data_IF_424618264710
#
_entry.id   IF_424618264710
#
_cell.length_a   1.000
_cell.length_b   1.000
_cell.length_c   1.000
_cell.angle_alpha   90.00
_cell.angle_beta   90.00
_cell.angle_gamma   90.00
#
_symmetry.space_group_name_H-M   'P 1'
#
loop_
_entity.id
_entity.type
_entity.pdbx_description
1 polymer ?
#
# COMPACT_ATOMS: atom_id res chain seq x y z
N UNK A 1 -13.82 -13.67 -25.52
CA UNK A 1 -13.85 -13.16 -24.95
C UNK A 1 -12.91 -14.22 -23.97
N UNK A 2 -12.01 -13.37 -23.02
CA UNK A 2 -11.11 -13.89 -22.24
C UNK A 2 -11.34 -13.62 -20.61
N UNK A 3 -11.00 -14.70 -20.34
CA UNK A 3 -11.62 -14.52 -18.66
C UNK A 3 -9.86 -14.46 -17.60
N UNK A 4 -10.55 -13.29 -16.60
CA UNK A 4 -9.08 -13.13 -15.36
C UNK A 4 -9.89 -13.38 -14.25
N UNK A 5 -9.16 -13.58 -13.79
CA UNK A 5 -9.62 -13.60 -11.99
C UNK A 5 -8.79 -12.83 -11.09
N UNK A 6 -9.20 -12.47 -10.47
CA UNK A 6 -8.45 -10.96 -9.53
C UNK A 6 -8.54 -11.66 -8.09
N UNK A 7 -7.61 -11.47 -7.07
CA UNK A 7 -6.98 -11.62 -6.04
C UNK A 7 -8.30 -11.89 -4.96
N UNK A 8 -9.09 -11.76 -5.52
CA UNK A 8 -10.52 -12.11 -4.75
C UNK A 8 -10.88 -13.43 -4.98
N UNK A 9 -10.90 -13.94 -6.14
CA UNK A 9 -11.20 -14.99 -6.79
C UNK A 9 -12.60 -14.62 -7.62
N UNK A 10 -12.76 -13.55 -8.08
CA UNK A 10 -13.73 -13.01 -9.01
C UNK A 10 -13.46 -12.81 -10.19
N UNK A 11 -14.15 -13.81 -11.15
CA UNK A 11 -13.70 -13.81 -12.16
C UNK A 11 -14.51 -12.83 -13.26
N UNK A 12 -13.62 -12.16 -14.31
CA UNK A 12 -14.03 -11.11 -15.04
C UNK A 12 -14.14 -11.75 -16.23
N UNK A 13 -14.85 -11.51 -17.32
CA UNK A 13 -14.92 -11.96 -19.01
C UNK A 13 -14.84 -10.58 -19.44
N UNK A 14 -13.73 -10.12 -20.72
CA UNK A 14 -13.34 -9.27 -21.46
C UNK A 14 -13.32 -9.28 -22.84
N UNK A 15 -13.98 -8.75 -23.42
CA UNK A 15 -14.19 -9.11 -25.42
C UNK A 15 -12.68 -8.72 -25.78
N UNK A 16 -12.28 -7.24 -24.94
CA UNK A 16 -11.27 -6.77 -25.68
C UNK A 16 -10.49 -6.10 -24.05
N UNK A 17 -9.32 -5.63 -23.97
CA UNK A 17 -8.49 -5.01 -22.98
C UNK A 17 -8.98 -3.35 -22.30
N UNK A 18 -9.19 -3.68 -21.47
CA UNK A 18 -10.03 -2.65 -20.92
C UNK A 18 -9.36 -1.02 -21.41
N UNK A 19 -9.78 -0.06 -22.11
CA UNK A 19 -9.38 1.10 -22.49
C UNK A 19 -9.68 2.51 -21.28
N UNK A 20 -10.32 1.96 -21.01
CA UNK A 20 -11.08 3.40 -19.60
C UNK A 20 -11.30 2.83 -18.44
N UNK A 21 -9.91 3.16 -17.50
CA UNK A 21 -10.06 2.78 -16.11
C UNK A 21 -9.83 3.69 -15.13
N UNK A 22 -10.92 3.89 -13.99
CA UNK A 22 -9.98 4.21 -12.81
C UNK A 22 -9.98 3.75 -12.01
N UNK A 23 -9.12 4.54 -10.82
CA UNK A 23 -8.21 4.01 -10.25
C UNK A 23 -8.83 4.20 -8.88
N UNK A 24 -9.11 3.78 -8.14
CA UNK A 24 -9.31 3.96 -6.61
C UNK A 24 -8.60 3.84 -5.37
N UNK A 25 -7.21 3.34 -5.70
CA UNK A 25 -5.92 2.95 -5.13
C UNK A 25 -4.74 3.66 -5.44
N UNK A 26 -4.22 4.30 -4.67
CA UNK A 26 -2.93 5.08 -5.01
C UNK A 26 -1.75 4.69 -5.52
N UNK A 27 -1.32 3.61 -4.68
CA UNK A 27 0.13 2.80 -5.71
C UNK A 27 -0.27 2.39 -6.66
N UNK A 28 -1.51 1.79 -6.80
CA UNK A 28 -1.72 1.61 -8.25
C UNK A 28 -2.15 1.82 -9.68
N UNK A 29 -2.23 3.19 -8.87
CA UNK A 29 -2.39 4.67 -9.97
C UNK A 29 -0.97 5.37 -10.17
N UNK A 30 -0.01 4.86 -9.59
CA UNK A 30 1.44 5.14 -9.73
C UNK A 30 1.58 3.76 -10.58
N UNK A 31 1.63 2.56 -10.55
CA UNK A 31 1.95 1.27 -11.33
C UNK A 31 0.88 1.56 -12.63
N UNK A 32 -0.04 1.56 -12.63
CA UNK A 32 -0.34 1.85 -13.69
C UNK A 32 0.06 2.91 -14.51
N UNK A 33 0.64 4.10 -14.22
CA UNK A 33 1.20 4.68 -14.90
C UNK A 33 2.77 4.47 -15.32
N UNK A 34 2.88 3.89 -14.40
CA UNK A 34 4.68 3.13 -14.61
C UNK A 34 4.35 2.16 -15.51
N UNK A 35 3.65 1.27 -15.74
CA UNK A 35 3.04 0.24 -17.18
C UNK A 35 3.04 1.10 -18.31
N UNK A 36 3.00 2.60 -18.64
CA UNK A 36 2.25 3.11 -19.65
C UNK A 36 0.85 2.90 -19.99
N UNK A 37 0.06 3.03 -19.28
CA UNK A 37 -1.43 3.09 -19.40
C UNK A 37 -1.79 4.58 -18.48
N UNK A 38 -0.70 5.69 -18.47
CA UNK A 38 -1.55 6.85 -18.36
C UNK A 38 -2.67 7.71 -19.72
N UNK A 39 -2.74 7.84 -20.55
CA UNK A 39 -3.80 7.41 -21.31
C UNK A 39 -5.02 7.04 -21.35
N UNK A 40 -5.01 5.74 -20.71
CA UNK A 40 -6.16 5.08 -20.43
C UNK A 40 -6.80 5.00 -18.75
N UNK A 41 -6.27 5.65 -17.94
CA UNK A 41 -6.71 6.78 -16.77
C UNK A 41 -7.27 7.72 -16.91
N UNK A 42 -8.80 7.20 -16.54
CA UNK A 42 -9.76 8.79 -17.11
C UNK A 42 -10.35 9.07 -15.27
N UNK A 43 -10.26 8.46 -14.63
CA UNK A 43 -10.58 8.80 -12.93
C UNK A 43 -9.98 8.16 -12.36
N UNK A 44 -9.14 9.48 -10.96
CA UNK A 44 -8.65 9.13 -9.68
C UNK A 44 -9.01 9.63 -8.43
N UNK A 45 -8.59 9.07 -7.11
CA UNK A 45 -9.07 9.57 -5.75
C UNK A 45 -7.80 10.99 -5.69
N UNK A 46 -8.78 12.07 -4.62
CA UNK A 46 -7.74 13.29 -4.34
C UNK A 46 -5.96 12.45 -3.90
N UNK A 47 -6.31 11.36 -3.36
CA UNK A 47 -5.29 10.61 -3.01
C UNK A 47 -3.92 10.00 -3.53
N UNK A 48 -4.47 9.94 -4.79
CA UNK A 48 -3.52 9.84 -6.23
C UNK A 48 -2.51 10.51 -6.27
N UNK A 49 -1.37 10.92 -5.63
CA UNK A 49 -1.03 12.20 -5.72
C UNK A 49 0.57 11.43 -6.74
N UNK A 50 0.99 10.15 -6.84
CA UNK A 50 1.97 10.93 -8.08
C UNK A 50 1.03 8.91 -9.51
N UNK A 51 1.53 9.57 -10.34
CA UNK A 51 2.66 11.31 -11.05
C UNK A 51 1.54 12.21 -10.42
N UNK A 52 2.35 13.30 -9.99
CA UNK A 52 2.09 14.80 -9.85
C UNK A 52 1.12 15.55 -10.83
N UNK A 53 1.53 15.67 -12.23
CA UNK A 53 0.68 15.75 -12.91
C UNK A 53 -0.90 15.29 -13.15
N UNK A 54 -1.09 14.16 -12.06
CA UNK A 54 -2.98 13.15 -12.61
C UNK A 54 -3.77 14.67 -11.69
N UNK A 55 -3.32 15.29 -10.69
CA UNK A 55 -3.93 15.96 -10.01
C UNK A 55 -4.67 17.38 -10.77
N UNK A 56 -3.94 17.38 -12.38
CA UNK A 56 -4.16 18.86 -13.31
C UNK A 56 -5.30 17.64 -14.59
N UNK A 57 -4.48 16.62 -15.01
CA UNK A 57 -4.74 16.00 -16.02
C UNK A 57 -6.09 14.59 -15.98
N UNK A 58 -6.39 14.22 -14.78
CA UNK A 58 -6.91 13.25 -14.36
C UNK A 58 -8.47 13.71 -13.80
N UNK A 59 -9.69 12.96 -13.67
CA UNK A 59 -10.83 13.73 -13.23
C UNK A 59 -10.83 13.04 -12.09
N UNK A 60 -11.21 14.08 -10.81
CA UNK A 60 -11.15 13.25 -9.23
C UNK A 60 -12.87 13.11 -8.88
N UNK A 61 -12.69 11.67 -8.85
CA UNK A 61 -13.66 10.60 -8.39
C UNK A 61 -14.52 10.74 -6.83
N UNK A 62 -13.14 11.22 -5.90
CA UNK A 62 -13.73 11.28 -4.59
C UNK A 62 -12.34 10.77 -4.13
N UNK A 63 -12.52 10.00 -2.89
CA UNK A 63 -11.49 9.24 -2.09
C UNK A 63 -11.14 7.75 -2.27
N UNK A 64 -10.84 7.14 -0.87
CA UNK A 64 -10.70 5.67 -1.26
C UNK A 64 -11.84 5.30 -0.50
N UNK A 65 -12.35 5.63 0.64
CA UNK A 65 -13.64 5.70 1.48
C UNK A 65 -14.92 6.35 1.11
N UNK A 66 -14.96 7.79 0.41
CA UNK A 66 -15.84 8.96 -0.30
C UNK A 66 -15.76 8.53 -1.67
N UNK A 67 -16.62 8.27 -2.57
CA UNK A 67 -16.76 8.11 -4.11
C UNK A 67 -17.47 8.70 -4.18
N UNK A 68 -17.66 9.87 -5.83
CA UNK A 68 -18.88 10.22 -6.20
C UNK A 68 -19.34 9.31 -7.41
N UNK A 69 -20.42 8.01 -7.18
CA UNK A 69 -20.77 7.41 -8.09
C UNK A 69 -21.74 8.45 -9.60
N UNK A 70 -21.92 9.23 -9.02
CA UNK A 70 -22.91 9.88 -10.45
C UNK A 70 -21.30 10.36 -11.92
N UNK A 71 -20.02 10.65 -10.80
CA UNK A 71 -19.08 11.32 -11.90
C UNK A 71 -18.58 9.84 -12.37
N UNK A 72 -17.95 8.78 -11.64
CA UNK A 72 -17.86 7.53 -11.89
C UNK A 72 -18.78 7.32 -13.47
N UNK A 73 -20.10 7.44 -13.04
CA UNK A 73 -21.43 6.42 -14.11
C UNK A 73 -20.80 7.68 -15.42
N UNK A 74 -20.60 9.30 -15.11
CA UNK A 74 -20.60 9.65 -16.34
C UNK A 74 -19.44 9.43 -17.30
N UNK A 75 -18.17 8.95 -16.81
CA UNK A 75 -17.05 9.20 -17.53
C UNK A 75 -17.28 7.51 -17.98
N UNK A 76 -17.90 6.54 -18.06
CA UNK A 76 -17.99 5.46 -18.43
C UNK A 76 -17.01 4.43 -18.71
N UNK A 77 -16.79 4.19 -17.10
CA UNK A 77 -15.29 3.70 -17.42
C UNK A 77 -15.85 1.61 -18.01
N UNK A 78 -14.55 0.92 -18.12
CA UNK A 78 -14.28 -0.30 -18.68
C UNK A 78 -14.00 -1.09 -17.57
N UNK A 79 -13.48 -0.71 -16.83
CA UNK A 79 -12.94 -1.33 -15.31
C UNK A 79 -12.16 -0.10 -14.72
N UNK A 80 -13.13 -0.33 -13.15
CA UNK A 80 -12.87 0.11 -11.74
C UNK A 80 -11.83 -0.82 -11.07
N UNK A 81 -10.22 -0.21 -10.70
CA UNK A 81 -9.59 -0.95 -9.93
C UNK A 81 -10.15 -0.37 -8.30
N UNK A 82 -9.98 -1.27 -7.61
CA UNK A 82 -10.17 -1.15 -6.04
C UNK A 82 -8.75 -2.18 -5.27
N UNK A 83 -9.19 -2.02 -4.65
CA UNK A 83 -7.82 -2.82 -3.50
C UNK A 83 -9.03 -2.66 -1.80
N UNK A 84 -8.39 -4.32 -1.94
CA UNK A 84 -9.67 -4.89 -0.06
C UNK A 84 -9.68 -3.98 1.21
N UNK A 85 -8.39 -3.24 0.92
CA UNK A 85 -7.91 -2.46 2.74
C UNK A 85 -8.28 -0.96 2.05
N UNK A 86 -7.98 -0.45 0.47
CA UNK A 86 -8.34 0.78 0.71
C UNK A 86 -9.87 1.15 0.50
N UNK A 87 -10.66 0.31 -0.25
CA UNK A 87 -11.83 0.17 -0.47
C UNK A 87 -12.72 -0.24 0.48
N UNK A 88 -14.00 -0.33 0.91
CA UNK A 88 -15.15 -0.99 1.63
C UNK A 88 -15.70 -1.75 0.76
N UNK A 89 -16.51 -3.13 0.82
CA UNK A 89 -17.27 -3.65 0.04
C UNK A 89 -18.65 -2.88 -0.45
N UNK A 90 -18.94 -2.45 0.48
CA UNK A 90 -19.99 -1.77 0.15
C UNK A 90 -20.00 -0.24 -1.45
N UNK A 91 -19.02 0.40 -1.03
CA UNK A 91 -17.99 0.33 -2.54
C UNK A 91 -17.99 -0.27 -3.57
N UNK A 92 -17.52 -1.54 -3.50
CA UNK A 92 -17.10 -2.16 -4.71
C UNK A 92 -18.33 -2.93 -5.13
N UNK A 93 -19.68 -3.34 -4.26
CA UNK A 93 -21.24 -3.72 -4.91
C UNK A 93 -21.53 -2.68 -5.58
N UNK A 94 -21.81 -1.36 -4.96
CA UNK A 94 -22.18 -0.01 -5.81
C UNK A 94 -21.57 -0.27 -7.12
N UNK A 95 -20.17 -0.16 -7.04
CA UNK A 95 -19.33 0.16 -8.31
C UNK A 95 -19.61 -1.01 -9.25
N UNK A 96 -20.36 -2.23 -9.14
CA UNK A 96 -20.33 -3.58 -9.65
C UNK A 96 -21.64 -3.16 -10.49
N UNK A 97 -22.46 -2.31 -10.21
CA UNK A 97 -23.61 -2.17 -11.08
C UNK A 97 -23.25 -1.00 -12.27
N UNK A 98 -22.03 -0.70 -12.12
CA UNK A 98 -21.34 0.31 -13.15
C UNK A 98 -20.88 -0.31 -14.43
N UNK A 99 -19.58 -0.76 -13.95
CA UNK A 99 -18.75 -1.98 -14.79
C UNK A 99 -18.34 -2.91 -14.11
N UNK A 100 -17.26 -3.72 -14.53
CA UNK A 100 -16.60 -4.91 -13.71
C UNK A 100 -15.63 -3.54 -12.92
N UNK A 101 -15.46 -4.39 -11.56
CA UNK A 101 -14.31 -4.26 -10.32
C UNK A 101 -13.60 -4.86 -10.22
N UNK A 102 -12.59 -4.69 -10.14
CA UNK A 102 -11.25 -5.57 -9.89
C UNK A 102 -10.91 -5.29 -8.65
N UNK A 103 -10.60 -6.05 -8.01
CA UNK A 103 -10.34 -5.88 -6.49
C UNK A 103 -8.68 -6.66 -6.37
N UNK A 104 -7.73 -5.95 -6.06
CA UNK A 104 -6.62 -6.52 -5.31
C UNK A 104 -6.36 -6.88 -4.09
N UNK A 105 -5.63 -7.80 -3.55
CA UNK A 105 -5.13 -8.19 -1.82
C UNK A 105 -4.02 -8.25 -1.90
N UNK A 106 -3.46 -6.85 -1.43
CA UNK A 106 -1.83 -7.08 -1.31
C UNK A 106 -1.43 -7.31 0.40
N UNK A 107 -1.08 -8.72 0.45
CA UNK A 107 -0.15 -8.33 1.97
C UNK A 107 1.10 -8.77 1.98
N UNK A 108 1.52 -9.96 0.98
CA UNK A 108 2.82 -10.32 0.75
C UNK A 108 3.80 -9.56 -0.60
N UNK A 109 4.62 -9.71 -0.69
CA UNK A 109 5.38 -9.38 -1.77
C UNK A 109 5.26 -9.85 -3.02
N UNK A 110 5.00 -11.73 -2.73
CA UNK A 110 4.34 -12.55 -4.11
C UNK A 110 3.22 -11.87 -4.31
N UNK A 111 2.29 -11.24 -3.75
CA UNK A 111 0.85 -10.69 -4.32
C UNK A 111 1.28 -9.51 -5.06
N UNK A 112 2.40 -8.74 -4.25
CA UNK A 112 2.69 -7.36 -5.13
C UNK A 112 2.96 -7.75 -6.77
N UNK A 113 3.86 -8.72 -6.64
CA UNK A 113 4.61 -9.78 -8.13
C UNK A 113 3.31 -9.80 -9.03
N UNK A 114 2.30 -10.49 -8.15
CA UNK A 114 1.42 -10.90 -9.30
C UNK A 114 0.28 -10.50 -9.26
N UNK A 115 0.20 -9.31 -8.68
CA UNK A 115 -0.62 -8.02 -9.28
C UNK A 115 -0.04 -7.40 -10.43
N UNK A 116 1.41 -7.23 -10.42
CA UNK A 116 1.84 -6.46 -11.44
C UNK A 116 1.90 -7.16 -12.85
N UNK A 117 1.60 -8.85 -12.64
CA UNK A 117 1.82 -9.61 -13.56
C UNK A 117 0.32 -9.63 -14.29
N UNK A 118 -0.65 -9.82 -13.40
CA UNK A 118 -1.83 -9.82 -13.92
C UNK A 118 -2.43 -8.23 -14.46
N UNK A 119 -1.94 -7.55 -13.98
CA UNK A 119 -2.19 -6.02 -14.81
C UNK A 119 -1.64 -6.23 -16.36
N UNK A 120 -0.60 -6.65 -16.50
CA UNK A 120 0.38 -7.10 -18.00
C UNK A 120 -0.65 -7.69 -18.58
N UNK A 121 -1.34 -8.82 -18.06
CA UNK A 121 -2.09 -9.54 -18.51
C UNK A 121 -3.43 -8.92 -19.23
N UNK A 122 -3.94 -8.14 -18.18
CA UNK A 122 -5.47 -7.78 -18.48
C UNK A 122 -5.51 -6.48 -19.05
N UNK A 123 -4.75 -5.53 -19.13
CA UNK A 123 -4.07 -4.32 -19.66
C UNK A 123 -3.30 -4.51 -20.90
N UNK A 124 -3.00 -5.85 -21.66
CA UNK A 124 -2.02 -6.29 -22.83
C UNK A 124 -0.88 -5.36 -22.70
N UNK A 125 -0.19 -5.20 -21.25
CA UNK A 125 1.19 -4.49 -21.38
C UNK A 125 2.15 -5.59 -20.71
N UNK A 126 1.90 -7.00 -21.12
CA UNK A 126 3.00 -7.90 -20.52
C UNK A 126 4.42 -7.57 -19.97
N UNK A 127 4.94 -6.99 -21.60
CA UNK A 127 6.50 -6.60 -21.70
C UNK A 127 6.99 -5.68 -20.21
N UNK A 128 6.54 -4.69 -20.29
CA UNK A 128 6.39 -3.49 -19.01
C UNK A 128 5.97 -4.39 -17.98
N UNK A 129 4.81 -5.20 -17.47
CA UNK A 129 5.02 -5.58 -16.15
C UNK A 129 6.05 -6.95 -15.97
N UNK A 130 6.77 -7.31 -17.05
CA UNK A 130 7.82 -8.26 -17.01
C UNK A 130 9.29 -7.38 -16.31
N UNK A 131 9.49 -6.19 -16.97
CA UNK A 131 9.95 -5.32 -16.82
C UNK A 131 10.43 -4.61 -15.51
N UNK A 132 8.90 -4.47 -14.59
CA UNK A 132 9.20 -4.16 -13.44
C UNK A 132 9.02 -5.10 -12.84
N UNK A 133 8.87 -6.45 -12.96
CA UNK A 133 9.00 -7.39 -12.02
C UNK A 133 10.29 -8.12 -12.18
N UNK A 134 10.99 -8.30 -12.82
CA UNK A 134 12.82 -7.79 -13.25
C UNK A 134 13.33 -7.12 -12.26
N UNK A 135 12.67 -5.40 -12.32
CA UNK A 135 13.50 -4.97 -11.70
C UNK A 135 13.34 -4.78 -10.01
N UNK A 136 12.11 -4.99 -9.97
CA UNK A 136 11.86 -5.66 -7.92
C UNK A 136 12.48 -6.50 -7.20
N UNK A 137 12.31 -7.75 -8.45
CA UNK A 137 13.04 -9.01 -7.92
C UNK A 137 14.83 -8.61 -7.83
N UNK A 138 15.01 -8.07 -8.64
CA UNK A 138 16.26 -7.71 -8.89
C UNK A 138 16.64 -6.92 -7.73
N UNK A 139 16.15 -5.82 -7.46
CA UNK A 139 15.97 -5.08 -6.23
C UNK A 139 15.94 -5.34 -5.05
N UNK A 140 14.98 -6.26 -4.55
CA UNK A 140 14.73 -7.32 -3.32
C UNK A 140 15.84 -8.28 -2.96
N UNK A 141 16.39 -8.75 -4.31
CA UNK A 141 17.51 -9.82 -3.45
C UNK A 141 18.86 -8.53 -3.04
N UNK A 142 18.86 -7.66 -3.88
CA UNK A 142 20.25 -6.47 -3.14
C UNK A 142 19.79 -6.32 -2.03
N UNK A 143 18.41 -5.83 -1.30
CA UNK A 143 18.24 -5.32 -0.41
C UNK A 143 18.36 -6.74 0.50
N UNK A 144 17.60 -7.99 0.34
CA UNK A 144 18.37 -9.26 1.27
C UNK A 144 19.42 -9.37 1.70
N UNK A 145 20.34 -9.10 0.51
CA UNK A 145 22.11 -9.43 1.04
C UNK A 145 22.18 -8.32 2.00
N UNK A 146 21.72 -6.86 1.67
CA UNK A 146 22.27 -5.66 2.49
C UNK A 146 22.07 -6.00 3.87
N UNK A 147 20.01 -6.65 4.43
CA UNK A 147 19.75 -6.78 5.48
C UNK A 147 20.20 -7.98 5.80
N UNK A 148 20.83 -8.98 5.68
CA UNK A 148 21.61 -10.12 6.02
C UNK A 148 22.17 -10.07 7.44
N UNK A 149 22.98 -9.09 7.55
CA UNK A 149 23.70 -8.77 8.89
C UNK A 149 23.37 -7.58 9.55
N UNK A 150 22.36 -7.76 9.51
CA UNK A 150 21.80 -6.08 10.69
C UNK A 150 21.09 -6.91 11.71
N UNK A 151 20.86 -6.54 12.93
CA UNK A 151 20.54 -7.02 14.13
C UNK A 151 19.03 -6.93 14.21
N UNK A 152 18.02 -7.46 14.57
CA UNK A 152 16.60 -7.81 14.52
C UNK A 152 16.22 -6.50 15.40
N UNK A 153 15.02 -5.77 15.41
CA UNK A 153 14.86 -4.48 16.44
C UNK A 153 13.16 -4.89 16.42
N UNK A 154 12.57 -5.37 17.93
CA UNK A 154 11.52 -5.02 18.18
C UNK A 154 10.80 -3.49 17.93
N UNK A 155 9.65 -3.69 17.30
CA UNK A 155 9.26 -2.21 16.64
C UNK A 155 7.71 -2.24 16.88
N UNK A 156 7.21 -1.06 17.21
CA UNK A 156 5.41 -0.65 17.20
C UNK A 156 5.43 0.53 15.60
N UNK A 157 4.89 0.04 15.23
CA UNK A 157 4.43 0.63 14.15
C UNK A 157 2.99 1.71 14.26
N UNK A 158 2.87 2.72 14.20
CA UNK A 158 1.43 3.27 14.74
C UNK A 158 1.14 4.17 13.26
N UNK A 159 -0.18 3.89 13.24
CA UNK A 159 -0.83 4.14 11.91
C UNK A 159 -1.66 5.59 11.97
N UNK A 160 -2.54 5.41 13.09
CA UNK A 160 -3.45 6.35 13.73
C UNK A 160 -3.56 6.92 14.87
N UNK A 161 -4.40 7.86 15.42
CA UNK A 161 -4.28 7.95 16.45
C UNK A 161 -6.14 8.65 17.11
N UNK A 162 -6.48 8.40 17.84
CA UNK A 162 -7.94 8.55 18.63
C UNK A 162 -9.09 7.40 17.67
N UNK A 163 -9.11 6.51 18.34
CA UNK A 163 -7.54 5.34 18.51
C UNK A 163 -6.39 5.37 18.53
N UNK A 164 -5.34 4.98 19.47
CA UNK A 164 -4.52 4.33 18.77
C UNK A 164 -4.60 3.18 18.00
N UNK A 165 -4.14 3.55 16.57
CA UNK A 165 -4.13 1.85 15.97
C UNK A 165 -2.65 1.52 15.51
N UNK A 166 -2.58 0.38 15.43
CA UNK A 166 -0.67 -0.04 14.78
C UNK A 166 -1.17 -0.89 13.89
N UNK A 167 -0.07 -1.25 13.25
CA UNK A 167 -0.19 -2.40 12.46
C UNK A 167 0.04 -3.49 12.59
N UNK A 168 -0.83 -4.47 12.66
CA UNK A 168 -0.47 -5.90 13.22
C UNK A 168 -0.28 -6.94 12.02
N UNK A 169 -0.53 -8.11 11.86
CA UNK A 169 -0.61 -9.29 10.82
C UNK A 169 -1.75 -9.05 9.86
N UNK A 170 -1.28 -9.82 9.05
CA UNK A 170 -2.28 -9.75 7.51
C UNK A 170 -1.98 -8.44 7.27
N UNK A 171 -0.39 -7.67 7.06
CA UNK A 171 -0.60 -6.38 6.52
C UNK A 171 0.84 -6.44 5.64
N UNK A 172 0.28 -5.51 4.59
CA UNK A 172 1.69 -5.42 4.36
C UNK A 172 2.69 -4.45 4.65
N UNK A 173 2.25 -3.95 5.22
CA UNK A 173 3.10 -2.93 6.12
C UNK A 173 4.06 -4.25 7.96
N UNK A 174 3.52 -4.79 7.75
CA UNK A 174 3.93 -6.30 8.50
C UNK A 174 4.81 -6.82 7.72
N UNK A 175 4.40 -7.45 6.78
CA UNK A 175 5.56 -7.67 5.45
C UNK A 175 6.89 -6.86 5.18
N UNK A 176 6.75 -5.90 4.62
CA UNK A 176 7.64 -4.92 5.14
C UNK A 176 8.93 -4.80 6.74
N UNK A 177 8.16 -4.47 7.62
CA UNK A 177 8.59 -4.36 9.01
C UNK A 177 9.33 -5.87 8.78
N UNK A 178 8.85 -7.28 8.84
CA UNK A 178 9.92 -8.72 9.00
C UNK A 178 10.99 -8.42 7.65
N UNK A 179 10.74 -8.02 6.71
CA UNK A 179 11.85 -7.41 5.38
C UNK A 179 12.79 -6.95 5.78
N UNK A 180 12.44 -5.96 6.57
CA UNK A 180 14.01 -5.19 7.62
C UNK A 180 13.90 -5.57 8.77
N UNK A 181 14.23 -6.69 8.67
CA UNK A 181 14.47 -7.63 10.41
C UNK A 181 13.70 -6.61 11.48
N UNK A 182 12.41 -5.74 11.38
CA UNK A 182 11.65 -5.44 12.68
C UNK A 182 10.87 -6.12 12.97
N UNK A 183 10.90 -6.68 14.23
CA UNK A 183 9.66 -7.29 14.76
C UNK A 183 9.06 -6.91 15.37
N UNK A 184 7.96 -7.30 14.63
CA UNK A 184 6.79 -6.03 15.08
C UNK A 184 6.18 -6.87 16.37
N UNK A 185 5.72 -6.23 17.49
CA UNK A 185 5.42 -6.52 18.88
C UNK A 185 4.04 -6.85 18.75
N UNK A 186 3.15 -6.49 17.82
CA UNK A 186 1.85 -6.80 17.68
C UNK A 186 1.21 -7.84 16.40
N UNK A 187 2.85 -8.56 15.70
CA UNK A 187 2.39 -9.52 14.94
C UNK A 187 1.27 -10.70 15.34
N UNK A 188 1.12 -11.25 16.77
CA UNK A 188 -0.32 -11.91 17.06
C UNK A 188 -1.38 -11.30 16.69
N UNK A 189 -1.39 -9.90 16.38
CA UNK A 189 -2.82 -8.97 16.75
C UNK A 189 -3.12 -9.31 14.97
N UNK A 190 -4.66 -9.18 14.48
CA UNK A 190 -5.03 -8.74 13.04
C UNK A 190 -4.87 -7.85 12.28
N UNK A 191 -4.70 -7.12 11.17
CA UNK A 191 -4.47 -6.41 10.77
C UNK A 191 -4.24 -4.88 11.47
N UNK A 192 -5.08 -3.65 12.08
CA UNK A 192 -4.57 -2.98 12.16
C UNK A 192 -5.57 -2.51 14.03
N UNK A 193 -4.81 -3.26 14.98
CA UNK A 193 -5.88 -3.04 16.38
C UNK A 193 -5.48 -1.90 16.91
N UNK A 194 -6.31 -1.65 17.39
CA UNK A 194 -7.10 -0.58 19.10
C UNK A 194 -5.64 -1.27 19.70
N UNK A 195 -5.31 -0.17 20.18
CA UNK A 195 -3.63 -0.56 21.55
C UNK A 195 -4.96 0.54 22.19
N UNK A 196 -3.84 0.54 23.84
CA UNK A 196 -4.10 1.11 25.21
C UNK A 196 -2.40 1.70 25.10
N UNK A 197 -1.96 2.87 25.13
CA UNK A 197 -0.68 3.12 25.38
C UNK A 197 0.09 2.42 26.81
N UNK A 198 -0.92 2.51 27.64
CA UNK A 198 -0.49 2.03 29.54
C UNK A 198 -0.14 0.66 29.02
N UNK A 199 -0.20 -0.11 27.89
CA UNK A 199 0.21 -1.47 28.09
C UNK A 199 1.18 -1.28 27.26
N UNK A 200 1.71 -0.76 26.05
CA UNK A 200 2.58 -0.84 25.46
C UNK A 200 3.88 -1.38 25.97
N UNK A 201 4.56 -1.29 27.38
CA UNK A 201 5.75 -2.04 27.67
C UNK A 201 5.35 -3.22 28.17
N UNK A 202 4.27 -3.70 28.31
CA UNK A 202 3.80 -4.51 28.73
C UNK A 202 3.83 -5.23 27.84
N UNK A 203 3.21 -5.41 26.21
CA UNK A 203 3.07 -6.50 25.09
C UNK A 203 3.75 -6.27 24.51
N UNK A 204 5.00 -6.13 24.74
CA UNK A 204 6.44 -6.45 23.94
C UNK A 204 7.68 -4.99 24.33
N UNK A 205 7.33 -4.26 24.90
CA UNK A 205 8.22 -3.05 24.93
C UNK A 205 9.85 -2.56 23.62
N UNK A 206 8.86 -2.11 22.53
CA UNK A 206 9.76 -2.52 21.56
C UNK A 206 10.91 -1.25 21.46
N UNK A 207 12.13 -1.89 21.08
CA UNK A 207 13.23 -0.75 20.68
C UNK A 207 12.97 0.36 20.10
N UNK A 208 12.50 0.36 19.32
CA UNK A 208 11.82 1.62 17.97
C UNK A 208 10.01 1.56 18.12
N UNK A 209 9.51 2.71 17.88
CA UNK A 209 8.33 3.87 17.54
C UNK A 209 8.30 4.21 16.34
N UNK A 210 7.57 3.64 15.25
CA UNK A 210 7.02 4.05 14.12
C UNK A 210 6.21 4.88 14.20
N UNK A 211 5.98 6.24 13.52
CA UNK A 211 5.14 6.64 13.56
C UNK A 211 4.77 7.55 11.60
N UNK A 212 3.83 6.66 11.52
CA UNK A 212 3.45 6.82 10.33
C UNK A 212 3.45 8.16 9.74
N UNK A 213 3.91 8.89 8.47
CA UNK A 213 3.17 9.78 7.76
C UNK A 213 1.75 9.81 7.33
N UNK A 214 1.67 9.23 7.15
CA UNK A 214 0.03 8.20 6.82
C UNK A 214 -1.14 7.40 7.20
N UNK A 215 -2.07 6.83 7.35
CA UNK A 215 -2.96 8.03 7.04
C UNK A 215 -2.81 9.12 8.29
N UNK A 216 -2.54 8.91 9.38
CA UNK A 216 -2.60 9.56 10.68
C UNK A 216 -1.05 10.68 10.50
N UNK A 217 -1.03 11.90 9.89
CA UNK A 217 -0.08 12.53 9.70
C UNK A 217 0.54 12.53 11.79
N UNK A 218 1.36 11.86 12.27
CA UNK A 218 1.45 12.05 13.47
C UNK A 218 3.05 13.34 13.74
N UNK A 219 3.06 14.18 14.71
CA UNK A 219 3.54 14.95 15.25
C UNK A 219 4.54 15.21 15.83
N UNK A 220 5.56 15.82 16.37
CA UNK A 220 6.80 15.79 17.50
C UNK A 220 5.73 15.89 18.99
N UNK A 221 4.54 16.35 18.88
CA UNK A 221 3.57 16.57 20.47
C UNK A 221 3.07 14.82 20.70
N UNK A 222 2.84 14.22 19.22
CA UNK A 222 2.51 12.43 19.41
C UNK A 222 3.60 11.69 19.90
N UNK A 223 4.96 11.92 18.93
CA UNK A 223 5.91 11.03 19.87
C UNK A 223 6.57 11.31 21.35
N UNK A 224 6.23 12.78 21.55
CA UNK A 224 6.26 13.02 22.97
C UNK A 224 5.39 12.09 23.81
N UNK A 225 4.23 12.23 23.30
CA UNK A 225 2.90 11.76 24.46
C UNK A 225 3.45 10.43 24.24
N UNK A 226 3.76 9.47 22.98
CA UNK A 226 3.74 7.46 23.27
C UNK A 226 5.42 7.02 24.01
N UNK A 227 6.27 8.47 23.69
CA UNK A 227 7.50 7.93 24.63
C UNK A 227 7.59 8.14 25.92
N UNK A 228 6.64 8.36 26.46
CA UNK A 228 6.57 8.42 27.98
C UNK A 228 5.82 6.97 28.07
N UNK A 229 5.34 5.92 27.34
CA UNK A 229 5.29 4.80 27.87
C UNK A 229 5.63 3.80 27.19
N UNK A 230 6.98 3.70 26.52
CA UNK A 230 7.68 3.41 26.41
C UNK A 230 9.06 3.22 27.76
N UNK A 231 10.42 2.46 27.51
CA UNK A 231 11.07 2.18 28.63
C UNK A 231 12.32 3.12 27.85
N UNK A 232 12.81 2.41 26.87
CA UNK A 232 14.01 2.41 26.03
C UNK A 232 13.77 3.45 24.60
N UNK A 233 12.65 2.81 24.17
CA UNK A 233 12.13 3.04 22.38
C UNK A 233 12.95 4.44 21.88
N UNK A 234 13.64 4.69 21.03
CA UNK A 234 13.45 5.09 19.98
C UNK A 234 12.48 5.59 19.26
N UNK A 235 11.78 6.95 19.25
CA UNK A 235 10.83 7.47 18.28
C UNK A 235 11.41 8.37 16.95
N UNK A 236 10.49 7.36 16.35
CA UNK A 236 11.12 7.77 14.41
C UNK A 236 9.85 7.87 13.53
N UNK A 237 9.54 9.17 12.81
CA UNK A 237 8.73 9.55 11.71
C UNK A 237 9.35 8.55 10.41
N UNK A 238 8.33 7.99 9.95
CA UNK A 238 8.61 7.26 9.18
C UNK A 238 7.56 8.08 7.63
N UNK A 239 8.18 7.79 6.61
CA UNK A 239 7.68 7.78 5.41
C UNK A 239 6.64 6.53 5.30
N UNK A 240 4.65 6.66 5.56
CA UNK A 240 4.40 5.58 5.88
C UNK A 240 3.79 5.18 3.72
N UNK A 241 4.47 6.14 2.68
CA UNK A 241 4.29 5.32 1.59
C UNK A 241 5.18 4.39 1.11
N UNK A 242 6.38 4.09 1.61
CA UNK A 242 7.43 3.55 2.00
C UNK A 242 6.90 2.06 2.37
N UNK A 243 6.39 1.98 3.59
CA UNK A 243 5.45 0.73 4.35
C UNK A 243 3.69 0.50 3.81
N UNK A 244 3.52 0.98 3.27
CA UNK A 244 1.79 0.92 2.93
C UNK A 244 1.77 0.90 1.09
N UNK A 245 2.60 1.76 0.35
CA UNK A 245 2.51 1.42 -0.88
C UNK A 245 3.04 0.29 -1.48
N UNK A 246 2.10 -1.02 -2.29
CA UNK A 246 2.69 -1.73 -3.09
C UNK A 246 2.71 -1.23 -4.55
N UNK A 247 3.14 -1.98 -5.70
CA UNK A 247 3.50 -1.74 -6.79
C UNK A 247 4.52 -1.48 -7.05
N UNK A 248 4.53 -0.36 -8.39
CA UNK A 248 5.96 -0.33 -8.34
C UNK A 248 6.58 0.83 -7.27
N UNK A 249 6.01 1.21 -6.01
CA UNK A 249 7.26 1.91 -5.04
C UNK A 249 7.68 1.16 -4.67
N UNK A 250 7.41 0.29 -4.45
CA UNK A 250 8.15 -0.56 -3.44
C UNK A 250 10.06 -0.95 -4.19
N UNK A 251 10.09 -0.42 -5.05
CA UNK A 251 11.43 -0.01 -5.73
C UNK A 251 12.24 0.78 -5.03
N UNK A 252 11.27 2.39 -4.89
CA UNK A 252 11.81 3.26 -3.66
C UNK A 252 11.71 2.59 -2.58
N UNK A 253 10.98 2.14 -1.65
CA UNK A 253 11.08 1.47 -0.81
C UNK A 253 12.33 0.56 -0.48
N UNK A 254 12.96 0.22 -0.80
CA UNK A 254 14.31 -0.82 -0.81
C UNK A 254 15.50 0.43 -0.82
N UNK A 255 15.23 1.85 -1.11
CA UNK A 255 16.69 2.69 -1.18
C UNK A 255 16.17 3.42 0.00
N UNK A 256 14.81 3.40 0.79
CA UNK A 256 14.20 4.27 1.60
C UNK A 256 14.85 3.56 2.52
N UNK A 257 15.06 2.24 2.76
CA UNK A 257 14.96 1.59 3.90
C UNK A 257 16.12 1.13 3.99
N UNK A 258 17.50 0.99 3.27
CA UNK A 258 18.74 1.16 3.50
C UNK A 258 18.65 2.63 4.07
N UNK A 259 18.55 3.64 3.58
CA UNK A 259 19.03 4.88 4.23
C UNK A 259 18.29 4.77 5.65
N UNK A 260 17.10 4.36 6.02
CA UNK A 260 16.53 4.34 7.01
C UNK A 260 17.17 3.44 8.17
N UNK A 261 17.90 2.29 7.80
CA UNK A 261 19.12 1.47 8.60
C UNK A 261 20.28 2.43 9.35
N UNK A 262 20.86 3.13 8.10
CA UNK A 262 22.04 3.70 8.52
C UNK A 262 21.54 5.10 9.46
N UNK A 263 20.49 5.78 9.29
CA UNK A 263 20.25 6.22 10.37
C UNK A 263 19.69 5.98 11.73
N UNK A 264 19.71 4.04 11.62
CA UNK A 264 19.48 3.43 13.27
C UNK A 264 20.86 3.28 13.50
N UNK A 265 21.79 3.20 12.78
CA UNK A 265 23.19 3.07 13.89
C UNK A 265 23.54 4.21 14.33
N UNK A 266 23.28 5.25 14.35
CA UNK A 266 23.08 6.59 14.98
C UNK A 266 22.53 7.15 16.27
#
# INVERSE_FOLDING_TARGET
MKEFQDQLGTNHLFENSPKRIISLVPSQTELLYDLGLEEKIIGITKFCVHPFHFKSTKKMVGGTKKIHFEKIKLLQPDIIICNKEENTQEIVEQLSTICPVWVTNIISIEDNFQMISDFGQLFNCRTEAQKWNDKLAFALSDFQKYIQNIEEKKVAYFIWKNPYMVAGNDTYINELLKLNHFKNIYEDKGRYPEIELKKLRLEGDPDLVFLSSEPYPFKEEDAFEIGRFTHHAKTIFVDGEMFSWHGSRLLKAFSYFKLLHERLKN
#
